data_IF_078477845734
#
_entry.id   IF_078477845734
#
_cell.length_a   1.000
_cell.length_b   1.000
_cell.length_c   1.000
_cell.angle_alpha   90.00
_cell.angle_beta   90.00
_cell.angle_gamma   90.00
#
_symmetry.space_group_name_H-M   'P 1'
#
loop_
_entity.id
_entity.type
_entity.pdbx_description
1 polymer ?
#
# COMPACT_ATOMS: atom_id res chain seq x y z
N UNK A 1 6.89 26.80 5.30
CA UNK A 1 6.94 26.57 6.57
C UNK A 1 7.90 25.71 6.89
N UNK A 2 8.82 25.70 7.36
CA UNK A 2 10.28 24.75 7.93
C UNK A 2 9.58 24.10 9.44
N UNK A 3 9.80 23.09 9.46
CA UNK A 3 9.35 22.10 10.59
C UNK A 3 10.82 21.26 10.86
N UNK A 4 11.31 21.74 11.99
CA UNK A 4 12.34 20.68 12.69
C UNK A 4 12.65 19.86 13.26
N UNK A 5 13.01 18.73 12.93
CA UNK A 5 13.20 17.23 13.09
C UNK A 5 14.78 16.72 13.89
N UNK A 6 14.62 16.38 14.92
CA UNK A 6 15.44 16.06 15.77
C UNK A 6 15.81 14.58 15.44
N UNK A 7 16.96 14.98 14.76
CA UNK A 7 17.88 13.39 14.52
C UNK A 7 19.11 13.03 15.32
N UNK A 8 19.48 12.06 15.67
CA UNK A 8 21.04 11.85 16.16
C UNK A 8 21.83 11.36 15.14
N UNK A 9 23.13 11.61 15.25
CA UNK A 9 24.11 11.70 14.59
C UNK A 9 24.45 10.47 13.36
N UNK A 10 23.78 9.22 13.97
CA UNK A 10 24.32 7.71 13.17
C UNK A 10 22.79 8.24 11.74
N UNK A 11 21.94 8.33 11.97
CA UNK A 11 21.09 8.65 10.91
C UNK A 11 21.39 9.50 10.44
N UNK A 12 21.36 10.68 10.92
CA UNK A 12 22.14 11.64 9.87
C UNK A 12 23.11 11.81 8.99
N UNK A 13 24.29 10.90 8.99
CA UNK A 13 25.26 10.31 8.81
C UNK A 13 24.73 9.47 7.43
N UNK A 14 23.88 8.25 7.86
CA UNK A 14 23.48 7.50 7.08
C UNK A 14 22.41 8.23 6.00
N UNK A 15 21.55 9.30 6.28
CA UNK A 15 21.38 10.05 5.33
C UNK A 15 21.70 10.60 4.36
N UNK A 16 23.10 11.33 4.99
CA UNK A 16 24.10 11.85 4.36
C UNK A 16 25.05 11.25 2.77
N UNK A 17 25.29 9.72 3.55
CA UNK A 17 26.04 8.57 2.81
C UNK A 17 25.07 8.53 1.85
N UNK A 18 23.51 8.68 1.67
CA UNK A 18 22.58 7.79 1.27
C UNK A 18 22.36 8.91 -0.04
N UNK A 19 22.05 9.92 0.57
CA UNK A 19 21.78 10.63 -0.29
C UNK A 19 23.24 11.24 -1.48
N UNK A 20 24.09 10.94 -0.87
CA UNK A 20 25.87 11.30 -1.82
C UNK A 20 25.49 10.00 -3.03
N UNK A 21 25.25 8.17 -2.52
CA UNK A 21 25.34 7.54 -3.59
C UNK A 21 23.94 7.62 -4.29
N UNK A 22 22.87 8.50 -4.39
CA UNK A 22 21.92 9.06 -4.97
C UNK A 22 21.59 9.88 -5.98
N UNK A 23 23.17 10.64 -5.58
CA UNK A 23 23.19 12.26 -6.04
C UNK A 23 21.89 13.01 -5.67
N UNK A 24 21.46 13.03 -4.22
CA UNK A 24 20.69 13.68 -3.57
C UNK A 24 20.80 14.50 -2.72
N UNK A 25 20.14 15.53 -2.33
CA UNK A 25 20.64 16.52 -1.05
C UNK A 25 20.15 15.54 0.23
N UNK A 26 20.84 15.81 1.20
CA UNK A 26 20.46 15.30 3.09
C UNK A 26 18.90 15.71 3.16
N UNK A 27 18.50 17.18 1.97
CA UNK A 27 17.06 17.48 2.76
C UNK A 27 16.10 16.76 1.84
N UNK A 28 16.62 16.41 0.29
CA UNK A 28 15.48 15.47 -0.53
C UNK A 28 15.21 14.36 0.40
N UNK A 29 16.54 13.50 1.04
CA UNK A 29 15.92 12.19 1.66
C UNK A 29 15.47 11.96 2.55
N UNK A 30 15.20 13.38 3.48
CA UNK A 30 14.27 13.82 4.24
C UNK A 30 12.55 13.68 3.94
N UNK A 31 12.69 14.45 3.21
CA UNK A 31 11.39 15.19 2.35
C UNK A 31 10.73 13.58 1.92
N UNK A 32 11.59 12.89 1.30
CA UNK A 32 11.23 11.18 0.20
C UNK A 32 11.13 10.33 1.62
N UNK A 33 11.77 10.25 2.52
CA UNK A 33 11.67 8.84 3.64
C UNK A 33 10.34 9.43 4.43
N UNK A 34 10.06 10.61 4.86
CA UNK A 34 8.26 11.11 5.26
C UNK A 34 7.19 10.45 4.19
N UNK A 35 7.27 11.56 3.04
CA UNK A 35 6.59 10.92 1.96
C UNK A 35 6.07 9.62 1.64
N UNK A 36 7.18 8.73 1.73
CA UNK A 36 7.23 7.22 1.90
C UNK A 36 6.65 6.95 2.91
N UNK A 37 6.83 7.35 4.42
CA UNK A 37 6.25 6.50 5.29
C UNK A 37 4.57 6.81 5.36
N UNK A 38 4.29 8.22 5.04
CA UNK A 38 2.83 8.59 4.62
C UNK A 38 2.50 7.72 3.80
N UNK A 39 2.75 7.56 2.77
CA UNK A 39 2.02 6.81 1.44
C UNK A 39 1.77 5.09 2.04
N UNK A 40 2.93 4.99 2.48
CA UNK A 40 2.94 3.51 3.39
C UNK A 40 1.21 3.29 4.60
N UNK A 41 1.48 4.48 5.44
CA UNK A 41 0.87 4.57 6.57
C UNK A 41 -0.81 4.71 6.07
N UNK A 42 -1.09 5.72 5.55
CA UNK A 42 -2.48 5.82 4.31
C UNK A 42 -2.90 4.70 3.34
N UNK A 43 -1.93 3.76 3.42
CA UNK A 43 -2.79 3.16 2.37
C UNK A 43 -2.96 1.40 3.48
N UNK A 44 -2.29 1.47 4.44
CA UNK A 44 -2.78 0.49 5.65
C UNK A 44 -4.01 1.63 6.38
N UNK A 45 -3.84 2.09 6.62
CA UNK A 45 -5.22 2.82 7.43
C UNK A 45 -6.55 2.39 6.81
N UNK A 46 -6.42 2.92 4.96
CA UNK A 46 -7.73 2.83 4.15
C UNK A 46 -7.70 1.36 3.95
N UNK A 47 -6.76 0.87 3.67
CA UNK A 47 -7.07 -1.01 4.04
C UNK A 47 -8.16 -1.67 4.85
N UNK A 48 -7.62 -1.17 6.07
CA UNK A 48 -7.79 -1.15 7.48
C UNK A 48 -9.46 -0.85 7.66
N UNK A 49 -9.85 0.51 7.13
CA UNK A 49 -10.96 0.95 7.46
C UNK A 49 -12.03 0.21 6.69
N UNK A 50 -11.59 -0.30 5.30
CA UNK A 50 -12.17 -1.76 4.08
C UNK A 50 -12.34 -2.64 4.92
N UNK A 51 -11.98 -3.31 5.29
CA UNK A 51 -12.19 -4.71 6.21
C UNK A 51 -12.74 -4.25 6.88
N UNK A 52 -12.62 -3.12 8.06
CA UNK A 52 -13.80 -3.11 8.92
C UNK A 52 -15.07 -3.21 8.74
N UNK A 53 -15.04 -2.12 7.64
CA UNK A 53 -16.26 -1.67 6.88
C UNK A 53 -16.78 -2.75 6.44
N UNK A 54 -16.66 -4.14 5.78
CA UNK A 54 -16.58 -5.22 5.63
C UNK A 54 -17.23 -5.98 6.29
N UNK A 55 -16.24 -6.27 7.39
CA UNK A 55 -16.69 -6.74 8.80
C UNK A 55 -18.02 -6.59 9.46
N UNK A 56 -18.40 -4.86 9.14
CA UNK A 56 -19.29 -4.75 9.94
C UNK A 56 -20.62 -5.17 9.64
N UNK A 57 -20.40 -4.92 8.03
CA UNK A 57 -21.50 -4.89 7.07
C UNK A 57 -21.53 -6.92 7.57
N UNK A 58 -20.80 -7.74 7.42
CA UNK A 58 -21.43 -8.93 8.08
C UNK A 58 -21.79 -9.18 9.16
N UNK A 59 -21.17 -8.56 10.06
CA UNK A 59 -21.96 -8.53 11.44
C UNK A 59 -23.09 -8.06 11.53
N UNK A 60 -23.74 -7.31 10.92
CA UNK A 60 -25.07 -6.73 11.02
C UNK A 60 -26.30 -7.18 9.55
N UNK A 61 -25.36 -7.81 9.00
CA UNK A 61 -26.18 -8.33 7.97
C UNK A 61 -26.36 -10.42 7.90
N UNK A 62 -25.32 -10.60 8.01
CA UNK A 62 -25.20 -12.24 8.13
C UNK A 62 -24.69 -12.07 6.05
N UNK A 63 -24.39 -11.50 5.84
CA UNK A 63 -24.40 -11.96 4.36
C UNK A 63 -23.41 -12.16 4.00
N UNK A 64 -22.34 -12.92 3.35
CA UNK A 64 -21.60 -13.59 2.70
C UNK A 64 -21.70 -14.52 1.68
N UNK A 65 -20.56 -15.17 0.76
CA UNK A 65 -20.62 -15.54 -1.01
C UNK A 65 -20.33 -17.27 -0.23
N UNK A 66 -20.71 -18.01 -0.53
CA UNK A 66 -20.66 -19.04 -0.20
C UNK A 66 -19.50 -19.47 -0.97
N UNK A 67 -18.49 -20.12 -0.56
CA UNK A 67 -16.56 -20.71 -0.76
C UNK A 67 -17.37 -21.26 -2.53
N UNK A 68 -17.99 -22.13 -2.86
CA UNK A 68 -18.21 -22.49 -4.02
C UNK A 68 -18.63 -21.41 -5.07
N UNK A 69 -19.40 -20.48 -4.85
CA UNK A 69 -19.55 -19.51 -5.57
C UNK A 69 -18.69 -18.35 -5.69
N UNK A 70 -17.54 -18.40 -4.87
CA UNK A 70 -16.85 -17.48 -5.50
C UNK A 70 -15.62 -18.34 -6.39
N UNK A 71 -15.19 -19.62 -5.84
CA UNK A 71 -14.35 -20.13 -6.94
C UNK A 71 -14.87 -20.48 -8.30
N UNK A 72 -15.98 -20.87 -8.73
CA UNK A 72 -16.63 -20.80 -10.03
C UNK A 72 -16.73 -19.14 -10.52
N UNK A 73 -16.55 -18.03 -9.82
CA UNK A 73 -16.66 -17.07 -10.44
C UNK A 73 -15.47 -16.20 -10.56
N UNK A 74 -14.28 -17.14 -9.88
CA UNK A 74 -12.78 -16.93 -10.13
C UNK A 74 -12.31 -17.81 -11.64
N UNK A 75 -13.27 -18.54 -11.90
CA UNK A 75 -13.08 -19.99 -12.85
C UNK A 75 -13.05 -18.83 -14.34
N UNK A 76 -14.71 -18.48 -13.86
CA UNK A 76 -14.97 -17.67 -15.22
C UNK A 76 -14.50 -16.50 -15.22
N UNK A 77 -13.85 -15.80 -14.27
CA UNK A 77 -12.68 -14.28 -14.74
C UNK A 77 -11.46 -15.06 -15.61
N UNK A 78 -11.41 -15.98 -15.20
CA UNK A 78 -9.88 -16.60 -15.42
C UNK A 78 -9.85 -17.06 -17.32
N UNK A 79 -11.27 -17.66 -17.27
CA UNK A 79 -11.52 -18.31 -18.69
C UNK A 79 -11.84 -17.75 -19.76
N UNK A 80 -12.47 -16.41 -18.98
CA UNK A 80 -12.93 -15.03 -19.93
C UNK A 80 -11.32 -14.37 -20.53
N UNK A 81 -10.45 -14.38 -19.63
CA UNK A 81 -9.15 -13.64 -19.72
C UNK A 81 -8.56 -14.63 -20.80
N UNK A 82 -8.30 -15.77 -20.93
CA UNK A 82 -7.90 -16.86 -21.77
C UNK A 82 -8.57 -16.81 -23.03
N UNK A 83 -10.05 -16.83 -23.04
CA UNK A 83 -10.39 -16.57 -24.42
C UNK A 83 -10.26 -15.25 -25.27
N UNK A 84 -10.30 -13.66 -24.43
CA UNK A 84 -9.47 -12.83 -24.90
C UNK A 84 -8.24 -13.00 -25.54
N UNK A 85 -6.99 -13.64 -25.04
CA UNK A 85 -5.95 -13.85 -25.47
C UNK A 85 -5.60 -14.52 -26.64
N UNK A 86 -6.42 -15.56 -26.81
CA UNK A 86 -6.34 -16.68 -28.00
C UNK A 86 -7.26 -16.13 -29.23
N UNK A 87 -7.78 -14.99 -29.13
CA UNK A 87 -8.83 -14.16 -29.98
C UNK A 87 -8.31 -13.09 -30.84
N UNK A 88 -6.92 -12.65 -30.31
CA UNK A 88 -5.79 -12.18 -31.20
C UNK A 88 -4.55 -12.63 -31.72
#
# INVERSE_FOLDING_TARGET
MTVGVKLDSDTRNRLRQLGYAKDRSTHWMMKEAIAHYLDVEERYEREKAEDNARWQRYVDTGQAIRHEAVTKRIDELVGRKTRKARGR
#
